data_IF_602389354228
#
_entry.id   IF_602389354228
#
_cell.length_a   1.000
_cell.length_b   1.000
_cell.length_c   1.000
_cell.angle_alpha   90.00
_cell.angle_beta   90.00
_cell.angle_gamma   90.00
#
_symmetry.space_group_name_H-M   'P 1'
#
loop_
_entity.id
_entity.type
_entity.pdbx_description
1 polymer ?
#
# COMPACT_ATOMS: atom_id res chain seq x y z
N UNK A 1 -15.33 15.85 -35.11
CA UNK A 1 -14.01 15.76 -34.10
C UNK A 1 -14.14 14.51 -34.48
N UNK A 2 -12.80 13.73 -35.19
CA UNK A 2 -12.48 12.54 -35.75
C UNK A 2 -11.52 11.45 -35.43
N UNK A 3 -10.69 12.37 -34.25
CA UNK A 3 -9.87 11.31 -33.50
C UNK A 3 -9.96 12.42 -32.11
N UNK A 4 -8.85 10.89 -30.98
CA UNK A 4 -8.70 11.52 -29.50
C UNK A 4 -8.39 12.79 -29.62
N UNK A 5 -7.34 12.94 -30.11
CA UNK A 5 -6.34 14.33 -30.37
C UNK A 5 -6.94 15.69 -30.75
N UNK A 6 -7.81 15.51 -31.48
CA UNK A 6 -8.86 16.75 -32.14
C UNK A 6 -9.54 16.47 -31.13
N UNK A 7 -9.97 15.89 -30.54
CA UNK A 7 -11.27 16.16 -28.98
C UNK A 7 -10.76 16.72 -28.27
N UNK A 8 -9.21 16.35 -27.54
CA UNK A 8 -8.39 17.19 -26.84
C UNK A 8 -8.28 18.14 -27.25
N UNK A 9 -7.90 18.94 -28.19
CA UNK A 9 -7.79 19.94 -28.25
C UNK A 9 -8.87 20.77 -28.45
N UNK A 10 -9.87 20.58 -28.91
CA UNK A 10 -11.08 20.95 -28.56
C UNK A 10 -11.61 21.14 -27.40
N UNK A 11 -11.26 20.39 -26.08
CA UNK A 11 -11.87 20.79 -24.96
C UNK A 11 -10.95 21.40 -24.19
N UNK A 12 -9.59 21.21 -24.76
CA UNK A 12 -8.46 22.57 -24.09
C UNK A 12 -8.97 23.54 -23.99
N UNK A 13 -9.61 23.95 -25.37
CA UNK A 13 -9.93 25.48 -25.81
C UNK A 13 -10.96 25.65 -25.26
N UNK A 14 -11.78 25.06 -25.19
CA UNK A 14 -13.14 25.24 -24.51
C UNK A 14 -13.44 24.98 -22.84
N UNK A 15 -12.71 24.25 -22.15
CA UNK A 15 -12.53 24.24 -21.12
C UNK A 15 -11.60 24.67 -20.57
N UNK A 16 -12.19 25.97 -19.26
CA UNK A 16 -11.24 26.39 -18.67
C UNK A 16 -11.37 25.98 -16.77
N UNK A 17 -9.89 25.74 -16.53
CA UNK A 17 -9.65 25.26 -15.45
C UNK A 17 -9.53 24.11 -15.13
N UNK A 18 -8.90 23.37 -15.55
CA UNK A 18 -9.02 21.83 -15.94
C UNK A 18 -7.26 21.58 -17.05
N UNK A 19 -6.50 20.13 -16.39
CA UNK A 19 -5.31 20.53 -17.07
C UNK A 19 -5.55 19.05 -17.86
N UNK A 20 -4.87 18.49 -19.13
CA UNK A 20 -5.32 17.32 -19.86
C UNK A 20 -3.75 16.44 -19.70
N UNK A 21 -3.74 14.91 -19.20
CA UNK A 21 -3.11 14.36 -19.63
C UNK A 21 -3.52 13.44 -20.66
N UNK A 22 -2.04 12.63 -21.16
CA UNK A 22 -2.44 11.39 -22.00
C UNK A 22 -3.66 11.18 -22.84
N UNK A 23 -4.60 10.62 -21.59
CA UNK A 23 -6.00 9.78 -21.59
C UNK A 23 -6.56 10.52 -20.66
N UNK A 24 -6.38 11.41 -19.70
CA UNK A 24 -7.59 11.55 -18.96
C UNK A 24 -7.65 13.46 -18.68
N UNK A 25 -8.47 13.84 -18.09
CA UNK A 25 -8.83 15.40 -17.66
C UNK A 25 -8.81 15.43 -16.06
N UNK A 26 -8.09 16.42 -15.74
CA UNK A 26 -8.13 16.70 -14.22
C UNK A 26 -8.47 18.11 -14.14
N UNK A 27 -9.50 18.26 -13.04
CA UNK A 27 -9.90 19.62 -12.57
C UNK A 27 -8.47 20.15 -11.85
N UNK A 28 -8.55 21.67 -12.17
CA UNK A 28 -6.94 22.10 -11.25
C UNK A 28 -6.38 22.10 -11.86
N UNK A 29 -4.98 22.05 -11.18
CA UNK A 29 -3.77 22.32 -11.95
C UNK A 29 -3.05 20.80 -12.04
N UNK A 30 -2.17 20.61 -13.35
CA UNK A 30 -1.22 19.64 -14.27
C UNK A 30 -1.35 18.64 -12.98
N UNK A 31 -1.30 17.67 -12.95
CA UNK A 31 -0.90 16.33 -12.22
C UNK A 31 -0.48 15.06 -12.71
N UNK A 32 0.57 14.32 -12.16
CA UNK A 32 0.72 13.14 -13.30
C UNK A 32 -0.65 11.84 -13.15
N UNK A 33 -0.28 11.05 -13.71
CA UNK A 33 -1.67 9.99 -14.01
C UNK A 33 -1.22 9.28 -13.09
N UNK A 34 -0.49 9.05 -12.22
CA UNK A 34 -0.09 8.46 -10.82
C UNK A 34 -1.16 8.99 -9.78
N UNK A 35 -1.08 10.24 -9.96
CA UNK A 35 -1.52 11.22 -8.45
C UNK A 35 -2.84 11.59 -8.65
N UNK A 36 -3.20 11.56 -9.82
CA UNK A 36 -4.78 11.58 -10.23
C UNK A 36 -5.85 10.18 -10.00
N UNK A 37 -4.52 8.78 -10.27
CA UNK A 37 -5.20 7.71 -9.63
C UNK A 37 -5.16 7.31 -8.33
N UNK A 38 -4.29 7.89 -7.71
CA UNK A 38 -3.91 7.87 -5.87
C UNK A 38 -5.03 8.39 -5.45
N UNK A 39 -5.23 9.71 -5.53
CA UNK A 39 -5.87 10.97 -5.00
C UNK A 39 -7.80 10.22 -5.64
N UNK A 40 -7.72 9.72 -6.47
CA UNK A 40 -9.43 9.08 -6.68
C UNK A 40 -9.23 7.37 -5.98
N UNK A 41 -8.13 6.81 -5.61
CA UNK A 41 -7.98 5.77 -4.77
C UNK A 41 -8.37 6.15 -3.83
N UNK A 42 -7.23 7.06 -2.55
CA UNK A 42 -7.42 7.89 -1.88
C UNK A 42 -9.02 7.91 -1.10
N UNK A 43 -9.69 8.65 -2.23
CA UNK A 43 -11.20 9.20 -1.90
C UNK A 43 -12.31 7.80 -2.07
N UNK A 44 -11.91 6.98 -2.60
CA UNK A 44 -12.95 5.58 -2.97
C UNK A 44 -12.84 4.45 -0.97
N UNK A 45 -11.00 4.56 -0.99
CA UNK A 45 -10.76 3.59 0.29
C UNK A 45 -11.13 5.04 1.42
N UNK A 46 -11.49 6.03 1.23
CA UNK A 46 -11.87 6.44 2.35
C UNK A 46 -13.01 6.80 3.18
N UNK A 47 -13.62 5.74 2.58
CA UNK A 47 -14.83 5.68 2.36
C UNK A 47 -14.93 4.29 3.17
N UNK A 48 -14.29 2.91 2.97
CA UNK A 48 -14.00 2.03 3.19
C UNK A 48 -12.66 1.14 3.34
N UNK A 49 -12.65 0.70 4.32
CA UNK A 49 -10.99 0.28 5.13
C UNK A 49 -10.67 -0.40 4.24
N UNK A 50 -11.15 -1.33 3.84
CA UNK A 50 -10.81 -2.80 2.70
C UNK A 50 -11.52 -2.54 1.45
N UNK A 51 -11.08 -2.68 0.52
CA UNK A 51 -11.73 -2.42 -1.12
C UNK A 51 -10.76 -3.69 -2.23
N UNK A 52 -11.35 -4.11 -2.91
CA UNK A 52 -10.98 -5.13 -3.91
C UNK A 52 -10.86 -4.27 -5.01
N UNK A 53 -9.39 -4.61 -5.97
CA UNK A 53 -9.58 -4.10 -7.12
C UNK A 53 -10.37 -4.64 -7.94
N UNK A 54 -11.02 -5.53 -8.27
CA UNK A 54 -11.64 -5.55 -9.09
C UNK A 54 -13.03 -4.80 -9.01
N UNK A 55 -13.05 -4.38 -7.72
CA UNK A 55 -14.39 -2.92 -7.29
C UNK A 55 -14.32 -1.88 -7.31
N UNK A 56 -12.57 -1.40 -7.61
CA UNK A 56 -11.76 -0.10 -8.33
C UNK A 56 -12.18 -0.29 -9.65
N UNK A 57 -11.64 -1.24 -10.23
CA UNK A 57 -12.00 -1.70 -11.86
C UNK A 57 -13.21 -1.05 -12.71
N UNK A 58 -14.41 -1.52 -11.51
CA UNK A 58 -15.46 -1.08 -12.23
C UNK A 58 -16.41 0.38 -11.57
N UNK A 59 -15.53 0.90 -10.71
CA UNK A 59 -15.85 2.76 -10.22
C UNK A 59 -14.83 3.23 -11.38
N UNK A 60 -13.54 2.49 -11.87
CA UNK A 60 -12.62 3.62 -12.92
C UNK A 60 -12.37 3.22 -13.93
N UNK A 61 -13.97 2.51 -15.18
CA UNK A 61 -13.60 2.03 -15.93
C UNK A 61 -13.23 2.33 -17.14
N UNK A 62 -12.40 4.07 -17.20
CA UNK A 62 -11.58 4.51 -17.63
C UNK A 62 -10.11 4.40 -17.57
N UNK A 63 -9.66 3.62 -16.42
CA UNK A 63 -8.28 2.90 -16.45
C UNK A 63 -8.16 1.67 -16.28
N UNK A 64 -7.53 1.56 -16.94
CA UNK A 64 -7.14 0.44 -17.28
C UNK A 64 -6.80 -0.97 -16.06
N UNK A 65 -7.20 -1.79 -15.72
CA UNK A 65 -7.17 -2.37 -14.32
C UNK A 65 -5.33 -2.82 -14.09
N UNK A 66 -4.54 -3.00 -14.65
CA UNK A 66 -3.02 -3.33 -14.57
C UNK A 66 -2.48 -1.94 -14.54
N UNK A 67 -2.59 -0.32 -14.75
CA UNK A 67 -2.58 0.82 -14.36
C UNK A 67 -3.09 0.97 -12.52
N UNK A 68 -4.01 0.38 -12.44
CA UNK A 68 -4.63 0.22 -11.21
C UNK A 68 -3.92 -0.53 -9.91
N UNK A 69 -3.04 -1.65 -10.56
CA UNK A 69 -2.13 -2.92 -9.70
C UNK A 69 -1.00 -2.14 -9.71
N UNK A 70 -0.80 -1.34 -10.53
CA UNK A 70 0.63 -0.72 -10.65
C UNK A 70 0.95 0.37 -9.75
N UNK A 71 -0.03 1.21 -8.85
CA UNK A 71 -0.47 1.99 -8.32
C UNK A 71 -0.37 1.44 -7.26
N UNK A 72 -1.43 0.58 -6.93
CA UNK A 72 -1.43 -0.06 -5.88
C UNK A 72 -0.26 -0.68 -5.57
N UNK A 73 0.43 -1.38 -5.94
CA UNK A 73 1.67 -2.45 -5.72
C UNK A 73 3.01 -1.77 -5.50
N UNK A 74 2.96 -0.03 -6.20
CA UNK A 74 4.12 0.79 -6.34
C UNK A 74 4.02 2.01 -5.11
N UNK A 75 3.22 1.77 -4.47
CA UNK A 75 2.72 2.78 -3.32
C UNK A 75 2.45 2.34 -1.75
N UNK A 76 2.97 2.83 -0.78
CA UNK A 76 3.29 2.49 0.55
C UNK A 76 1.86 2.68 1.26
N UNK A 77 0.63 3.57 0.68
CA UNK A 77 -0.07 4.30 0.98
C UNK A 77 -1.51 2.73 0.91
N UNK A 78 -0.78 1.85 0.20
CA UNK A 78 -1.87 0.51 0.15
C UNK A 78 -1.28 -1.11 0.54
N UNK A 79 -1.76 -1.47 1.64
CA UNK A 79 -1.31 -2.29 2.38
C UNK A 79 -2.07 -3.90 1.91
N UNK A 80 -1.76 -4.65 1.42
CA UNK A 80 -2.52 -6.18 1.09
C UNK A 80 -3.00 -6.80 2.50
N UNK A 81 -4.62 -6.74 2.34
CA UNK A 81 -5.13 -7.13 3.31
C UNK A 81 -5.26 -8.93 3.50
N UNK A 82 -6.01 -9.24 1.94
CA UNK A 82 -6.37 -10.43 1.24
C UNK A 82 -5.73 -10.06 -0.29
N UNK A 83 -6.10 -11.64 -0.94
CA UNK A 83 -6.07 -11.97 -2.27
C UNK A 83 -7.04 -10.79 -3.24
N UNK A 84 -6.21 -10.20 -3.75
CA UNK A 84 -7.07 -8.91 -4.65
C UNK A 84 -7.68 -7.50 -3.52
N UNK A 85 -7.51 -7.87 -2.17
CA UNK A 85 -7.96 -6.80 -1.63
C UNK A 85 -6.46 -5.67 -0.88
N UNK A 86 -7.12 -4.66 -0.78
CA UNK A 86 -6.01 -3.58 0.05
C UNK A 86 -6.59 -2.69 0.89
N UNK A 87 -6.12 -2.65 1.92
CA UNK A 87 -6.06 -1.41 3.20
C UNK A 87 -5.54 -0.08 2.33
N UNK A 88 -6.33 0.67 2.84
CA UNK A 88 -5.73 2.15 2.86
C UNK A 88 -4.81 2.32 3.92
N UNK A 89 -3.41 2.59 4.42
CA UNK A 89 -2.98 2.46 5.58
C UNK A 89 -3.11 3.65 6.48
N UNK A 90 -3.67 4.76 6.13
CA UNK A 90 -4.07 5.67 7.44
C UNK A 90 -5.45 5.57 7.82
N UNK A 91 -5.87 4.23 7.39
CA UNK A 91 -6.88 3.61 9.04
C UNK A 91 -6.72 2.39 9.13
N UNK A 92 -5.02 2.41 9.10
CA UNK A 92 -4.37 1.43 10.30
C UNK A 92 -3.97 1.87 11.94
N UNK A 93 -4.80 2.10 12.42
CA UNK A 93 -5.05 2.04 14.14
C UNK A 93 -3.37 1.67 14.88
N UNK A 94 -2.58 2.38 14.97
CA UNK A 94 -1.19 2.04 16.22
C UNK A 94 -1.06 3.03 16.51
N UNK A 95 -0.61 3.52 18.31
CA UNK A 95 0.03 4.41 18.85
C UNK A 95 1.32 4.30 18.53
N UNK A 96 1.81 5.77 19.29
CA UNK A 96 3.86 5.52 19.10
C UNK A 96 4.13 4.36 20.25
N UNK A 97 3.50 3.86 21.60
CA UNK A 97 4.43 3.55 22.18
C UNK A 97 4.41 2.03 21.12
N UNK A 98 2.88 1.33 20.76
CA UNK A 98 3.22 0.14 20.35
C UNK A 98 4.01 0.61 19.58
N UNK A 99 3.91 1.22 18.59
CA UNK A 99 5.33 1.57 17.49
C UNK A 99 6.50 1.05 18.20
N UNK A 100 6.92 1.63 19.59
CA UNK A 100 8.28 1.51 19.92
C UNK A 100 8.41 0.46 20.71
N UNK A 101 7.35 -0.72 21.04
CA UNK A 101 7.35 -1.89 21.58
C UNK A 101 7.62 -3.10 20.77
N UNK A 102 7.22 -2.67 19.59
CA UNK A 102 7.36 -3.23 17.94
C UNK A 102 8.49 -3.54 17.52
N UNK A 103 9.22 -1.84 17.69
CA UNK A 103 10.47 -1.78 17.50
C UNK A 103 11.49 -2.40 18.23
N UNK A 104 11.42 -2.53 19.49
CA UNK A 104 12.27 -3.15 20.18
C UNK A 104 12.02 -4.41 20.60
N UNK A 105 11.23 -5.14 20.24
CA UNK A 105 11.07 -6.40 20.01
C UNK A 105 11.87 -7.08 19.01
N UNK A 106 11.29 -6.57 17.99
CA UNK A 106 12.07 -6.58 16.65
C UNK A 106 13.56 -6.43 16.83
N UNK A 107 14.24 -5.37 17.58
CA UNK A 107 15.58 -5.07 17.63
C UNK A 107 16.06 -6.72 18.77
N UNK A 108 15.73 -6.98 19.45
CA UNK A 108 16.26 -7.86 20.16
C UNK A 108 15.94 -9.23 19.61
N UNK A 109 15.31 -9.59 18.71
CA UNK A 109 14.83 -11.05 18.36
C UNK A 109 15.95 -10.64 17.04
N UNK A 110 15.93 -10.01 16.21
CA UNK A 110 17.30 -9.71 15.55
C UNK A 110 19.02 -9.87 15.87
N UNK A 111 18.71 -9.03 17.03
CA UNK A 111 20.09 -9.47 17.75
C UNK A 111 20.48 -10.68 17.72
N UNK A 112 19.41 -11.41 18.44
CA UNK A 112 19.57 -12.84 18.97
C UNK A 112 20.17 -13.57 17.70
N UNK A 113 19.31 -13.89 17.13
CA UNK A 113 19.08 -14.63 15.71
C UNK A 113 19.77 -14.05 14.48
N UNK A 114 19.57 -12.58 14.70
CA UNK A 114 20.17 -12.67 13.08
C UNK A 114 19.15 -12.19 11.92
N UNK A 115 17.73 -12.49 11.91
CA UNK A 115 16.27 -12.14 11.43
C UNK A 115 15.51 -12.64 12.35
N UNK A 116 14.21 -12.14 12.58
CA UNK A 116 12.47 -12.37 13.01
C UNK A 116 11.73 -12.80 12.07
N UNK A 117 10.44 -13.10 13.10
CA UNK A 117 9.30 -13.72 11.71
C UNK A 117 8.26 -12.32 12.02
N UNK A 118 8.04 -11.80 11.06
CA UNK A 118 6.89 -10.56 10.85
C UNK A 118 5.58 -11.01 12.06
N UNK A 119 5.45 -12.52 11.69
CA UNK A 119 3.87 -13.35 12.51
C UNK A 119 4.20 -13.31 13.81
N UNK A 120 5.68 -13.30 14.52
CA UNK A 120 5.56 -13.63 15.48
C UNK A 120 5.80 -12.08 16.73
N UNK A 121 5.34 -11.15 15.98
CA UNK A 121 5.07 -9.89 16.57
C UNK A 121 3.86 -9.42 17.11
N UNK A 122 3.99 -9.47 18.76
CA UNK A 122 2.71 -9.66 19.26
C UNK A 122 1.44 -8.38 19.05
N UNK A 123 0.75 -8.96 18.56
CA UNK A 123 -0.34 -7.75 18.26
C UNK A 123 -1.32 -7.03 19.63
N UNK A 124 -1.61 -7.82 20.45
CA UNK A 124 -2.02 -7.03 21.75
C UNK A 124 -3.54 -6.20 21.29
N UNK A 125 -3.01 -5.00 21.81
CA UNK A 125 -4.39 -3.65 21.77
C UNK A 125 -4.67 -3.94 20.08
N UNK A 126 -3.12 -3.94 19.58
CA UNK A 126 -3.83 -3.79 18.05
C UNK A 126 -4.59 -4.45 17.19
N UNK A 127 -4.86 -5.58 17.62
CA UNK A 127 -6.13 -6.50 16.81
C UNK A 127 -6.78 -6.25 17.06
N UNK A 128 -7.30 -5.73 18.58
CA UNK A 128 -8.63 -5.45 19.54
C UNK A 128 -9.37 -3.71 18.33
N UNK A 129 -8.04 -3.10 18.83
CA UNK A 129 -8.70 -1.87 17.90
C UNK A 129 -8.59 -1.75 16.17
N UNK A 130 -8.06 -2.98 15.39
CA UNK A 130 -8.11 -3.49 14.35
C UNK A 130 -9.00 -4.47 14.24
N UNK A 131 -10.04 -4.61 14.38
CA UNK A 131 -11.14 -5.92 14.52
C UNK A 131 -11.50 -6.10 13.27
N UNK A 132 -11.76 -4.89 12.59
CA UNK A 132 -12.47 -5.23 11.04
C UNK A 132 -11.19 -5.77 10.32
N UNK A 133 -9.84 -5.57 10.42
CA UNK A 133 -8.95 -6.26 9.58
C UNK A 133 -8.44 -7.66 9.63
N UNK A 134 -8.22 -8.25 8.41
CA UNK A 134 -7.56 -9.36 9.00
C UNK A 134 -6.01 -9.37 9.20
N UNK A 135 -6.08 -10.83 10.29
CA UNK A 135 -4.05 -10.42 11.12
C UNK A 135 -3.38 -10.04 9.57
N UNK A 136 -3.28 -11.12 8.69
CA UNK A 136 -2.38 -10.22 7.19
C UNK A 136 -2.65 -8.85 6.88
N UNK A 137 -3.83 -8.38 6.98
CA UNK A 137 -3.79 -6.76 6.83
C UNK A 137 -2.91 -5.97 7.88
N UNK A 138 -2.93 -6.49 9.39
CA UNK A 138 -2.46 -5.74 10.48
C UNK A 138 -0.58 -5.80 10.39
N UNK A 139 -0.26 -7.11 10.24
CA UNK A 139 1.11 -7.61 10.09
C UNK A 139 1.90 -6.40 8.64
N UNK A 140 1.19 -6.63 7.56
CA UNK A 140 1.65 -6.05 6.63
C UNK A 140 1.41 -4.12 7.08
N UNK A 141 0.51 -3.96 7.54
CA UNK A 141 0.15 -2.44 8.28
C UNK A 141 1.70 -2.20 8.91
N UNK A 142 1.94 -3.25 9.87
CA UNK A 142 2.68 -2.85 10.90
C UNK A 142 4.37 -2.82 10.65
N UNK A 143 4.54 -3.81 9.39
CA UNK A 143 5.52 -3.67 8.33
C UNK A 143 5.59 -2.58 7.84
N UNK A 144 4.92 -2.05 7.22
CA UNK A 144 4.83 -0.84 6.42
C UNK A 144 5.17 0.59 6.86
N UNK A 145 3.95 0.87 8.57
CA UNK A 145 4.25 2.16 9.02
C UNK A 145 5.26 1.99 9.68
N UNK A 146 5.91 1.20 10.53
CA UNK A 146 6.74 1.07 11.53
C UNK A 146 8.09 0.71 10.71
N UNK A 147 8.24 -0.76 10.10
CA UNK A 147 9.05 -1.79 10.17
C UNK A 147 10.33 -1.34 8.87
N UNK A 148 9.13 -1.15 7.99
CA UNK A 148 9.62 -0.64 6.70
C UNK A 148 11.15 0.00 6.08
N UNK A 149 11.15 1.26 7.31
CA UNK A 149 12.36 2.14 7.11
C UNK A 149 13.57 1.48 7.64
N UNK A 150 13.78 0.77 8.75
CA UNK A 150 15.03 -0.45 9.33
C UNK A 150 15.44 -1.78 8.82
N UNK A 151 13.96 -2.68 8.81
CA UNK A 151 13.99 -3.85 8.49
C UNK A 151 13.78 -4.23 6.71
N UNK A 152 14.46 -4.95 6.20
CA UNK A 152 14.02 -5.24 4.91
C UNK A 152 13.07 -7.17 5.45
N UNK A 153 12.15 -7.41 4.21
CA UNK A 153 10.82 -8.05 4.47
C UNK A 153 11.47 -9.07 3.40
N UNK A 154 11.87 -10.53 3.30
CA UNK A 154 11.60 -11.59 2.65
C UNK A 154 10.63 -12.78 3.03
N UNK A 155 9.44 -12.64 2.19
CA UNK A 155 8.23 -13.26 2.59
C UNK A 155 7.66 -12.75 3.86
N UNK A 156 7.75 -13.59 4.94
CA UNK A 156 7.57 -13.08 6.14
C UNK A 156 8.40 -13.12 7.43
N UNK A 157 9.85 -13.12 6.64
CA UNK A 157 10.74 -12.55 7.24
C UNK A 157 11.46 -11.31 7.74
N UNK A 158 12.15 -11.06 8.17
CA UNK A 158 12.48 -9.69 8.79
C UNK A 158 13.86 -9.68 8.91
N UNK A 159 14.98 -8.87 8.44
CA UNK A 159 16.45 -8.86 8.23
C UNK A 159 16.77 -7.14 8.45
N UNK A 160 17.82 -6.82 8.99
CA UNK A 160 19.00 -5.33 9.35
C UNK A 160 19.54 -5.33 8.09
N UNK A 161 20.07 -6.59 7.31
CA UNK A 161 20.68 -6.37 6.17
C UNK A 161 19.40 -6.57 4.87
N UNK A 162 20.17 -6.51 3.90
CA UNK A 162 19.36 -7.14 2.64
C UNK A 162 20.14 -8.47 1.91
N UNK A 163 20.20 -9.34 2.97
CA UNK A 163 20.22 -10.84 2.42
C UNK A 163 19.30 -11.50 1.78
N UNK A 164 20.03 -12.13 0.85
CA UNK A 164 19.32 -13.17 0.15
C UNK A 164 19.62 -14.21 1.51
N UNK A 165 18.14 -14.87 2.92
CA UNK A 165 17.97 -15.65 3.61
C UNK A 165 17.56 -16.76 2.79
N UNK A 166 18.92 -17.28 2.13
CA UNK A 166 18.70 -19.19 1.61
C UNK A 166 17.81 -20.00 2.70
N UNK A 167 16.86 -20.07 2.20
CA UNK A 167 15.91 -21.10 2.87
C UNK A 167 16.98 -22.34 3.84
N UNK A 168 17.94 -22.68 2.79
CA UNK A 168 18.81 -23.70 3.63
C UNK A 168 19.85 -23.29 5.00
N UNK A 169 19.54 -22.10 4.93
CA UNK A 169 20.25 -21.28 6.09
C UNK A 169 19.17 -21.06 7.39
N UNK A 170 18.08 -21.06 6.88
CA UNK A 170 17.24 -20.92 8.05
C UNK A 170 16.84 -22.77 8.79
N UNK A 171 16.91 -23.37 7.74
CA UNK A 171 16.80 -25.14 7.87
C UNK A 171 17.91 -25.36 8.91
N UNK A 172 19.27 -24.82 8.91
CA UNK A 172 20.43 -25.10 9.53
C UNK A 172 20.40 -24.35 11.17
N UNK A 173 19.53 -23.29 11.58
CA UNK A 173 19.17 -23.35 12.80
C UNK A 173 18.21 -23.53 13.48
N UNK A 174 17.66 -24.53 12.98
CA UNK A 174 16.40 -25.56 13.64
C UNK A 174 17.28 -26.97 13.63
#
# INVERSE_FOLDING_TARGET
ITSPDMLKEHLQYNISGCSFSKKFMVKGSRCSEKDAVTGELKRIWGAHPVESVHRLSDRLPYIPIGNIWRVISGNDLFVLSSEGEYLFIDRFRITKDEEEDILDFVDEICEENGFASLCDVPLGSIEEENYELTQTAIYNAIYKKVLSGKYHLNGKILTKEKSELDAVMLLKQY
#
